data_IF_751139786138
#
_entry.id   IF_751139786138
#
_cell.length_a   1.000
_cell.length_b   1.000
_cell.length_c   1.000
_cell.angle_alpha   90.00
_cell.angle_beta   90.00
_cell.angle_gamma   90.00
#
_symmetry.space_group_name_H-M   'P 1'
#
loop_
_entity.id
_entity.type
_entity.pdbx_description
1 polymer ?
#
# COMPACT_ATOMS: atom_id res chain seq x y z
N UNK A 1 -1.23 9.08 -15.70
CA UNK A 1 -2.29 9.92 -14.93
C UNK A 1 -2.10 8.95 -13.53
N UNK A 2 -1.31 7.45 -13.62
CA UNK A 2 -0.93 6.64 -12.62
C UNK A 2 0.87 6.09 -12.71
N UNK A 3 1.76 6.92 -13.49
CA UNK A 3 2.65 6.96 -13.44
C UNK A 3 3.46 6.88 -12.00
N UNK A 4 3.18 7.67 -11.39
CA UNK A 4 3.79 7.50 -9.80
C UNK A 4 3.32 6.44 -8.76
N UNK A 5 2.16 5.79 -9.13
CA UNK A 5 1.91 4.72 -8.81
C UNK A 5 2.60 3.51 -9.39
N UNK A 6 2.72 3.63 -10.44
CA UNK A 6 3.74 2.44 -11.16
C UNK A 6 5.39 2.35 -10.17
N UNK A 7 5.45 3.66 -10.36
CA UNK A 7 7.15 4.04 -10.09
C UNK A 7 7.09 3.20 -8.35
N UNK A 8 5.97 3.82 -7.70
CA UNK A 8 6.05 3.22 -6.26
C UNK A 8 6.24 1.52 -6.04
N UNK A 9 4.96 0.95 -7.09
CA UNK A 9 5.26 -0.48 -6.82
C UNK A 9 6.92 -0.73 -7.02
N UNK A 10 7.02 -0.45 -8.30
CA UNK A 10 9.13 -0.97 -8.81
C UNK A 10 9.77 -0.47 -7.34
N UNK A 11 9.55 0.63 -7.15
CA UNK A 11 10.04 0.92 -5.38
C UNK A 11 9.84 0.11 -4.64
N UNK A 12 8.40 -0.39 -4.22
CA UNK A 12 8.40 -1.34 -3.36
C UNK A 12 9.37 -2.95 -3.46
N UNK A 13 8.89 -3.40 -4.83
CA UNK A 13 9.73 -4.48 -5.48
C UNK A 13 11.33 -4.20 -5.09
N UNK A 14 11.62 -3.02 -5.51
CA UNK A 14 13.33 -2.99 -5.14
C UNK A 14 13.69 -3.32 -4.07
N UNK A 15 12.67 -2.56 -3.08
CA UNK A 15 12.87 -2.68 -1.70
C UNK A 15 13.08 -3.93 -0.86
N UNK A 16 12.35 -4.43 -1.13
CA UNK A 16 12.30 -6.53 -0.98
C UNK A 16 13.50 -7.03 -1.16
N UNK A 17 14.53 -6.10 -2.29
CA UNK A 17 16.04 -6.82 -2.22
C UNK A 17 17.17 -6.49 -1.47
N UNK A 18 16.42 -4.87 -0.31
CA UNK A 18 17.52 -4.68 0.25
C UNK A 18 17.92 -5.09 1.76
N UNK A 19 18.18 -4.64 2.18
CA UNK A 19 18.09 -5.24 3.84
C UNK A 19 17.16 -4.73 4.51
N UNK A 20 16.84 -5.49 5.65
CA UNK A 20 15.53 -4.83 6.74
C UNK A 20 15.87 -3.87 7.20
N UNK A 21 17.29 -3.56 7.24
CA UNK A 21 17.44 -2.08 8.45
C UNK A 21 18.00 -1.04 7.85
N UNK A 22 17.89 -0.86 6.67
CA UNK A 22 18.11 0.30 6.26
C UNK A 22 16.34 0.62 5.48
N UNK A 23 15.34 -0.25 5.16
CA UNK A 23 14.47 0.43 4.80
C UNK A 23 13.28 -0.02 5.39
N UNK A 24 11.95 0.97 6.08
CA UNK A 24 10.79 0.69 6.41
C UNK A 24 10.22 0.00 5.98
N UNK A 25 10.52 -0.18 4.21
CA UNK A 25 9.05 -0.65 3.29
C UNK A 25 10.04 -2.29 3.53
N UNK A 26 11.06 -2.64 3.85
CA UNK A 26 11.64 -3.77 3.90
C UNK A 26 11.03 -4.71 5.19
N UNK A 27 11.48 -3.75 6.42
CA UNK A 27 10.31 -4.56 7.36
C UNK A 27 9.20 -4.43 6.91
N UNK A 28 8.35 -3.82 6.51
CA UNK A 28 7.19 -4.46 5.99
C UNK A 28 6.73 -5.53 5.42
N UNK A 29 7.52 -5.11 4.36
CA UNK A 29 7.35 -6.85 3.73
C UNK A 29 7.83 -7.67 3.94
N UNK A 30 8.40 -7.91 5.49
CA UNK A 30 9.37 -8.93 5.79
C UNK A 30 8.19 -9.60 7.20
N UNK A 31 7.69 -8.45 7.52
CA UNK A 31 6.55 -8.67 8.75
C UNK A 31 5.13 -8.09 8.11
N UNK A 32 4.26 -9.68 7.73
CA UNK A 32 2.94 -9.17 7.60
C UNK A 32 2.62 -9.06 8.36
N UNK A 33 2.43 -9.57 10.16
CA UNK A 33 1.69 -8.86 10.86
C UNK A 33 1.31 -7.35 11.08
N UNK A 34 2.95 -6.60 11.01
CA UNK A 34 2.99 -5.52 10.86
C UNK A 34 2.17 -4.65 10.18
N UNK A 35 2.63 -5.15 8.72
CA UNK A 35 1.79 -5.16 7.28
C UNK A 35 0.41 -5.28 7.48
N UNK A 36 -0.26 -5.91 8.01
CA UNK A 36 -1.01 -5.84 7.95
C UNK A 36 -2.10 -4.71 9.66
N UNK A 37 -1.10 -4.78 10.29
CA UNK A 37 -2.08 -3.79 11.16
C UNK A 37 -2.08 -2.29 10.39
N UNK A 38 -0.54 -2.29 10.27
CA UNK A 38 -0.51 -1.08 9.61
C UNK A 38 -2.61 -0.33 8.35
N UNK A 39 -2.60 -1.39 7.25
CA UNK A 39 -3.33 -1.57 6.85
C UNK A 39 -4.51 -1.16 7.80
N UNK A 40 -4.86 -1.77 8.60
CA UNK A 40 -6.08 -1.07 9.26
C UNK A 40 -5.83 0.07 10.02
N UNK A 41 -4.80 0.79 10.36
CA UNK A 41 -4.78 1.86 11.43
C UNK A 41 -4.91 3.24 9.97
N UNK A 42 -4.02 2.75 8.59
CA UNK A 42 -4.20 3.70 8.05
C UNK A 42 -5.63 4.05 7.12
N UNK A 43 -6.41 2.81 7.35
CA UNK A 43 -8.09 2.89 7.03
C UNK A 43 -8.98 3.69 8.19
N UNK A 44 -8.40 3.85 9.49
CA UNK A 44 -8.89 3.99 9.99
C UNK A 44 -9.11 5.76 10.30
N UNK A 45 -7.32 6.35 9.96
CA UNK A 45 -7.05 7.07 9.95
C UNK A 45 -7.30 7.92 8.95
N UNK A 46 -7.85 7.22 7.62
CA UNK A 46 -8.82 7.84 6.73
C UNK A 46 -10.05 7.92 6.82
N UNK A 47 -10.83 7.29 7.42
CA UNK A 47 -12.01 7.47 8.05
C UNK A 47 -12.28 8.34 9.22
N UNK A 48 -11.92 8.64 9.62
CA UNK A 48 -11.69 9.67 10.50
C UNK A 48 -11.22 11.23 9.95
N UNK A 49 -10.27 10.89 9.56
CA UNK A 49 -9.79 12.35 8.61
C UNK A 49 -10.89 12.69 7.32
N UNK A 50 -11.84 12.23 7.14
CA UNK A 50 -12.90 11.96 6.08
C UNK A 50 -13.75 12.42 6.98
N UNK A 51 -14.67 12.20 8.12
CA UNK A 51 -15.42 12.72 8.75
C UNK A 51 -15.38 14.06 9.49
N UNK A 52 -14.16 14.53 9.93
CA UNK A 52 -13.26 15.71 10.41
C UNK A 52 -12.77 16.61 9.37
N UNK A 53 -13.23 16.42 8.02
CA UNK A 53 -12.25 16.79 7.20
C UNK A 53 -11.19 17.36 7.29
N UNK A 54 -10.41 17.04 7.36
CA UNK A 54 -9.10 16.90 7.67
C UNK A 54 -7.86 16.72 6.89
N UNK A 55 -6.82 15.83 7.26
CA UNK A 55 -5.81 15.49 6.28
C UNK A 55 -5.95 14.25 5.00
N UNK A 56 -7.34 13.89 4.96
CA UNK A 56 -7.68 13.12 4.05
C UNK A 56 -7.21 12.34 2.59
N UNK A 57 -6.33 13.22 1.89
CA UNK A 57 -5.76 13.33 0.87
C UNK A 57 -3.87 12.49 1.33
N UNK A 58 -3.57 12.57 2.37
CA UNK A 58 -2.54 12.05 2.99
C UNK A 58 -2.94 10.99 3.24
N UNK A 59 -3.93 10.82 4.20
CA UNK A 59 -4.13 9.46 4.48
C UNK A 59 -4.74 8.56 3.73
N UNK A 60 -5.75 8.84 2.39
CA UNK A 60 -5.97 8.41 1.59
C UNK A 60 -4.14 8.10 -0.01
N UNK A 61 -3.38 8.46 0.59
CA UNK A 61 -2.14 8.02 -0.41
C UNK A 61 -1.50 6.98 0.83
N UNK A 62 -1.44 7.35 2.17
CA UNK A 62 -0.28 5.99 2.82
C UNK A 62 -1.72 4.74 3.08
N UNK A 63 -3.07 4.59 3.01
CA UNK A 63 -3.52 3.72 2.79
C UNK A 63 -3.39 2.94 1.36
N UNK A 64 -3.24 3.66 0.30
CA UNK A 64 -2.57 3.00 -0.85
C UNK A 64 -1.07 2.36 -0.84
N UNK A 65 0.00 3.19 -0.50
CA UNK A 65 1.04 2.31 -0.10
C UNK A 65 0.91 1.30 0.63
N UNK A 66 0.74 1.42 2.03
CA UNK A 66 0.33 0.70 2.87
C UNK A 66 -0.19 -0.91 2.23
N UNK A 67 -1.18 -0.73 1.16
CA UNK A 67 -2.03 -1.71 0.72
C UNK A 67 -1.54 -2.48 -0.77
N UNK A 68 -0.23 -1.71 -1.05
CA UNK A 68 0.06 -2.13 -2.11
C UNK A 68 1.43 -3.16 -1.95
N UNK A 69 2.46 -2.73 -0.06
CA UNK A 69 3.21 -3.28 0.45
C UNK A 69 2.58 -4.62 1.10
N UNK A 70 1.64 -4.65 1.55
CA UNK A 70 0.39 -5.67 1.93
C UNK A 70 0.64 -6.72 0.98
N UNK A 71 0.12 -6.20 -0.42
CA UNK A 71 -0.22 -7.16 -1.27
C UNK A 71 0.96 -8.01 -2.01
N UNK A 72 2.39 -7.02 -1.88
CA UNK A 72 3.45 -7.65 -2.22
C UNK A 72 4.13 -8.41 -1.36
N UNK A 73 3.84 -8.50 0.14
CA UNK A 73 4.06 -9.21 1.27
C UNK A 73 3.34 -10.35 1.42
N UNK A 74 2.49 -10.25 0.41
CA UNK A 74 1.50 -11.69 0.88
C UNK A 74 1.68 -12.63 -0.81
N UNK A 75 2.42 -11.82 -1.91
CA UNK A 75 2.65 -12.52 -3.42
C UNK A 75 1.48 -11.98 -4.36
N UNK A 76 0.90 -10.77 -4.09
CA UNK A 76 -0.63 -10.94 -4.48
C UNK A 76 -0.12 -9.74 -5.29
N UNK A 77 -0.06 -9.76 -7.04
CA UNK A 77 0.08 -8.99 -8.05
C UNK A 77 -0.69 -7.69 -8.17
N UNK A 78 -0.63 -6.84 -7.86
CA UNK A 78 -1.25 -5.60 -8.22
C UNK A 78 -1.76 -5.59 -9.50
N UNK A 79 -0.92 -6.10 -10.50
CA UNK A 79 -1.18 -6.62 -11.94
C UNK A 79 -2.96 -7.41 -11.74
N UNK A 80 -2.77 -8.47 -11.13
CA UNK A 80 -3.73 -9.06 -11.43
C UNK A 80 -5.18 -8.29 -10.06
N UNK A 81 -5.16 -7.54 -9.28
CA UNK A 81 -5.80 -6.98 -8.76
C UNK A 81 -6.59 -5.78 -9.92
N UNK A 82 -5.84 -5.35 -10.41
CA UNK A 82 -6.13 -4.18 -11.80
C UNK A 82 -7.35 -5.14 -12.96
N UNK A 83 -6.75 -5.92 -13.19
CA UNK A 83 -7.54 -7.13 -13.99
C UNK A 83 -9.04 -7.28 -13.05
N UNK A 84 -8.70 -8.00 -12.41
CA UNK A 84 -10.36 -7.87 -11.61
C UNK A 84 -11.50 -6.82 -11.34
N UNK A 85 -10.60 -5.39 -10.73
CA UNK A 85 -11.02 -4.08 -11.24
C UNK A 85 -11.44 -3.93 -12.48
N UNK A 86 -10.85 -4.21 -13.59
CA UNK A 86 -11.44 -4.05 -15.16
C UNK A 86 -12.60 -4.85 -15.15
N UNK A 87 -12.93 -5.90 -14.69
CA UNK A 87 -14.38 -6.74 -14.82
C UNK A 87 -15.56 -6.07 -14.05
N UNK A 88 -15.41 -5.03 -13.36
CA UNK A 88 -16.18 -3.78 -12.32
C UNK A 88 -16.89 -3.10 -13.00
N UNK A 89 -15.92 -2.70 -14.36
CA UNK A 89 -16.45 -1.36 -15.02
C UNK A 89 -17.38 -2.28 -16.36
N UNK A 90 -18.06 -2.73 -16.12
CA UNK A 90 -18.68 -3.40 -16.75
C UNK A 90 -20.21 -3.47 -16.51
#
# INVERSE_FOLDING_TARGET
MLQSLEELIKIIRERKKSSPDKSYTNKLLNDKKLSSDKVKEEISELIESVEQNTNKIHEAADVIYHLLVYFESNGIKIEDVMKELNKRKK
#
